data_IF_026228259671
#
_entry.id   IF_026228259671
#
_cell.length_a   1.000
_cell.length_b   1.000
_cell.length_c   1.000
_cell.angle_alpha   90.00
_cell.angle_beta   90.00
_cell.angle_gamma   90.00
#
_symmetry.space_group_name_H-M   'P 1'
#
loop_
_entity.id
_entity.type
_entity.pdbx_description
1 polymer ?
#
# COMPACT_ATOMS: atom_id res chain seq x y z
N UNK A 1 50.79 37.87 -28.67
CA UNK A 1 50.03 38.51 -28.90
C UNK A 1 48.47 38.01 -29.30
N UNK A 2 47.97 38.34 -28.56
CA UNK A 2 47.24 39.05 -27.77
C UNK A 2 46.63 38.48 -26.14
N UNK A 3 46.29 39.18 -25.73
CA UNK A 3 46.01 38.95 -23.87
C UNK A 3 44.39 39.59 -24.23
N UNK A 4 43.42 38.63 -23.69
CA UNK A 4 42.28 38.96 -23.59
C UNK A 4 41.62 39.09 -22.27
N UNK A 5 41.24 39.61 -21.48
CA UNK A 5 41.08 40.28 -20.10
C UNK A 5 39.81 39.84 -19.41
N UNK A 6 39.93 39.27 -18.47
CA UNK A 6 38.71 39.00 -17.62
C UNK A 6 37.74 39.73 -16.94
N UNK A 7 36.55 39.92 -17.13
CA UNK A 7 35.68 40.83 -16.49
C UNK A 7 35.56 39.83 -15.06
N UNK A 8 35.04 41.27 -13.89
CA UNK A 8 34.56 40.50 -12.96
C UNK A 8 32.74 40.74 -12.38
N UNK A 9 32.24 39.90 -12.51
CA UNK A 9 31.02 39.09 -12.02
C UNK A 9 30.58 39.95 -10.54
N UNK A 10 29.60 41.08 -10.80
CA UNK A 10 29.20 41.71 -9.77
C UNK A 10 28.55 41.17 -8.26
N UNK A 11 29.00 40.81 -7.31
CA UNK A 11 27.81 40.12 -6.02
C UNK A 11 26.47 40.71 -6.33
N UNK A 12 26.17 39.39 -5.71
CA UNK A 12 24.77 39.75 -4.95
C UNK A 12 24.72 39.94 -3.52
N UNK A 13 23.77 40.85 -3.14
CA UNK A 13 23.55 41.26 -2.33
C UNK A 13 23.03 40.29 -1.05
N UNK A 14 23.64 40.01 0.32
CA UNK A 14 23.21 39.12 0.93
C UNK A 14 21.79 39.34 2.15
N UNK A 15 20.80 38.27 1.92
CA UNK A 15 19.32 37.94 2.10
C UNK A 15 19.55 38.33 3.84
N UNK A 16 18.75 39.29 4.46
CA UNK A 16 18.74 40.10 5.75
C UNK A 16 17.97 38.69 6.33
N UNK A 17 18.73 37.76 7.13
CA UNK A 17 18.06 36.94 8.06
C UNK A 17 17.00 38.12 9.27
N UNK A 18 15.91 38.13 9.78
CA UNK A 18 15.32 38.68 10.64
C UNK A 18 14.91 37.62 11.38
N UNK A 19 15.17 38.55 12.49
CA UNK A 19 15.82 38.01 13.92
C UNK A 19 14.28 37.45 14.74
N UNK A 20 14.18 36.77 16.15
CA UNK A 20 13.16 36.73 16.28
C UNK A 20 12.06 37.57 17.30
N UNK A 21 12.65 39.15 17.34
CA UNK A 21 12.56 40.23 17.85
C UNK A 21 11.79 40.67 17.63
N UNK A 22 11.33 40.95 15.79
CA UNK A 22 10.62 41.76 15.21
C UNK A 22 9.12 41.50 15.19
N UNK A 23 8.82 39.97 15.66
CA UNK A 23 7.47 39.55 15.42
C UNK A 23 6.53 40.08 17.15
N UNK A 24 7.01 40.87 17.95
CA UNK A 24 6.25 40.76 19.16
C UNK A 24 5.79 41.75 19.21
N UNK A 25 5.83 43.10 18.22
CA UNK A 25 5.08 44.79 18.48
C UNK A 25 4.24 44.75 17.28
N UNK A 26 3.33 44.42 17.38
CA UNK A 26 1.69 44.72 16.80
C UNK A 26 0.62 43.64 17.58
N UNK A 27 -0.21 44.35 18.34
CA UNK A 27 -1.47 43.38 18.53
C UNK A 27 -1.95 44.20 19.91
N UNK A 28 -2.20 44.87 20.36
CA UNK A 28 -2.75 45.21 21.51
C UNK A 28 -3.92 45.92 21.22
N UNK A 29 -5.03 45.67 20.94
CA UNK A 29 -6.14 46.37 21.31
C UNK A 29 -7.36 45.96 20.75
N UNK A 30 -8.72 45.07 21.78
CA UNK A 30 -9.81 45.73 22.25
C UNK A 30 -10.56 44.28 22.50
N UNK A 31 -10.87 44.81 23.99
CA UNK A 31 -11.85 43.74 24.71
C UNK A 31 -13.42 44.13 24.20
N UNK A 32 -14.43 43.32 23.99
CA UNK A 32 -15.83 43.68 24.14
C UNK A 32 -16.47 42.03 24.89
N UNK A 33 -16.87 42.56 26.22
CA UNK A 33 -17.89 41.35 26.73
C UNK A 33 -19.54 41.03 26.36
N UNK A 34 -19.85 40.80 26.50
CA UNK A 34 -21.37 40.43 26.61
C UNK A 34 -22.05 39.70 25.77
N UNK A 35 -23.09 38.61 25.91
CA UNK A 35 -23.81 38.09 26.98
C UNK A 35 -24.51 36.97 27.06
N UNK A 36 -24.50 35.99 28.11
CA UNK A 36 -25.52 34.70 28.10
C UNK A 36 -26.54 35.04 28.05
N UNK A 37 -27.52 34.21 27.18
CA UNK A 37 -29.25 34.17 26.83
C UNK A 37 -29.71 33.01 26.41
N UNK A 38 -30.09 32.28 27.42
CA UNK A 38 -30.83 30.67 27.08
C UNK A 38 -31.89 30.79 26.45
N UNK A 39 -32.21 30.22 25.43
CA UNK A 39 -33.55 29.91 24.39
C UNK A 39 -33.90 28.34 24.73
N UNK A 40 -34.24 28.03 25.52
CA UNK A 40 -35.13 26.58 25.36
C UNK A 40 -36.80 26.97 24.24
N UNK A 41 -36.83 25.50 23.87
CA UNK A 41 -37.99 24.85 23.00
C UNK A 41 -38.76 26.00 22.42
N UNK A 42 -39.04 24.50 21.21
CA UNK A 42 -40.43 24.22 21.24
C UNK A 42 -40.74 22.88 19.98
N UNK A 43 -41.29 22.13 20.41
CA UNK A 43 -41.54 21.03 19.74
C UNK A 43 -42.44 21.52 18.79
N UNK A 44 -42.69 20.83 17.39
CA UNK A 44 -43.97 20.36 16.59
C UNK A 44 -43.81 20.97 15.34
N UNK A 45 -44.25 19.80 14.05
CA UNK A 45 -44.74 19.87 13.01
C UNK A 45 -43.91 19.44 11.86
N UNK A 46 -44.12 18.29 11.73
CA UNK A 46 -44.85 17.57 10.56
C UNK A 46 -44.55 17.64 8.85
N UNK A 47 -43.67 17.41 8.00
CA UNK A 47 -43.64 17.34 6.72
C UNK A 47 -42.81 17.90 5.95
N UNK A 48 -42.09 16.75 5.19
CA UNK A 48 -41.04 17.88 4.03
C UNK A 48 -40.05 16.91 4.02
N UNK A 49 -39.70 15.62 2.96
CA UNK A 49 -38.22 15.40 3.01
C UNK A 49 -37.76 16.37 1.64
N UNK A 50 -37.36 17.11 2.16
CA UNK A 50 -36.21 17.51 1.18
C UNK A 50 -34.80 17.42 1.80
N UNK A 51 -33.93 16.41 1.37
CA UNK A 51 -32.79 16.44 2.01
C UNK A 51 -31.87 17.48 2.28
N UNK A 52 -31.85 18.48 3.00
CA UNK A 52 -30.95 19.01 4.09
C UNK A 52 -29.51 18.24 4.39
N UNK A 53 -28.35 18.27 3.56
CA UNK A 53 -26.97 18.04 3.51
C UNK A 53 -26.63 18.45 5.45
N UNK A 54 -26.80 17.94 6.45
CA UNK A 54 -26.38 18.34 7.61
C UNK A 54 -24.45 18.32 7.80
N UNK A 55 -23.69 19.24 7.92
CA UNK A 55 -22.18 19.02 7.85
C UNK A 55 -22.31 17.83 8.91
N UNK A 56 -21.31 16.79 8.84
CA UNK A 56 -20.99 15.69 9.32
C UNK A 56 -20.04 16.18 11.13
N UNK A 57 -21.12 16.10 12.29
CA UNK A 57 -20.28 16.83 13.42
C UNK A 57 -18.73 16.27 14.03
N UNK A 58 -18.63 15.03 13.40
CA UNK A 58 -17.46 14.04 13.48
C UNK A 58 -17.35 13.01 12.56
N UNK A 59 -16.32 12.34 12.61
CA UNK A 59 -15.97 10.95 11.16
C UNK A 59 -16.64 9.97 11.63
N UNK A 60 -17.53 9.02 10.96
CA UNK A 60 -17.78 8.11 10.79
C UNK A 60 -17.35 6.76 11.07
N UNK A 61 -17.84 5.83 11.83
CA UNK A 61 -16.97 4.42 11.65
C UNK A 61 -17.86 3.32 10.72
N UNK A 62 -19.09 3.89 10.01
CA UNK A 62 -20.06 3.49 9.32
C UNK A 62 -20.02 4.17 8.03
N UNK A 63 -19.99 3.16 7.09
CA UNK A 63 -20.26 4.24 5.76
C UNK A 63 -21.01 4.30 5.36
N UNK A 64 -22.24 3.10 5.46
CA UNK A 64 -23.66 2.59 5.08
C UNK A 64 -24.54 3.68 5.98
N UNK A 65 -23.82 4.09 6.83
CA UNK A 65 -24.43 5.02 7.95
C UNK A 65 -25.02 6.26 7.61
N UNK A 66 -24.14 6.95 6.73
CA UNK A 66 -23.92 8.43 5.99
C UNK A 66 -24.07 8.83 4.55
N UNK A 67 -24.84 9.37 4.08
CA UNK A 67 -24.64 9.92 2.86
C UNK A 67 -23.08 9.87 2.08
N UNK A 68 -22.92 9.30 1.00
CA UNK A 68 -21.93 9.55 0.40
C UNK A 68 -21.59 11.32 -0.10
N UNK A 69 -22.38 12.13 -0.53
CA UNK A 69 -22.30 13.52 -0.53
C UNK A 69 -22.10 14.20 0.70
N UNK A 70 -22.86 13.62 1.66
CA UNK A 70 -22.23 14.58 3.20
C UNK A 70 -20.64 14.36 3.50
N UNK A 71 -20.51 12.72 3.41
CA UNK A 71 -18.87 12.69 3.52
C UNK A 71 -18.03 13.32 2.22
N UNK A 72 -18.33 13.60 1.05
CA UNK A 72 -18.01 14.19 0.41
C UNK A 72 -17.40 15.52 0.61
N UNK A 73 -18.67 16.26 1.30
CA UNK A 73 -18.71 17.53 1.60
C UNK A 73 -17.43 18.36 2.81
N UNK A 74 -17.97 17.12 3.74
CA UNK A 74 -16.79 17.21 4.78
C UNK A 74 -15.27 16.46 4.31
N UNK A 75 -15.09 16.06 3.60
CA UNK A 75 -13.97 15.81 2.96
C UNK A 75 -13.06 16.90 2.12
N UNK A 76 -13.93 17.76 1.69
CA UNK A 76 -13.83 18.68 0.47
C UNK A 76 -13.71 19.90 1.05
N UNK A 77 -13.97 20.10 2.75
CA UNK A 77 -13.44 21.02 3.80
C UNK A 77 -12.19 20.95 4.36
N UNK A 78 -11.86 19.53 4.64
CA UNK A 78 -10.59 19.35 4.64
C UNK A 78 -9.92 19.90 3.76
N UNK A 79 -9.87 19.44 2.25
CA UNK A 79 -9.73 20.25 0.92
C UNK A 79 -7.75 19.07 0.92
N UNK A 80 -7.41 18.37 1.85
CA UNK A 80 -6.82 17.36 1.26
C UNK A 80 -6.63 16.00 1.79
N UNK A 81 -5.83 15.44 1.36
CA UNK A 81 -5.08 13.93 1.82
C UNK A 81 -4.30 13.12 2.04
N UNK A 82 -3.44 13.04 2.85
CA UNK A 82 -1.96 12.40 3.06
C UNK A 82 -1.96 10.98 2.21
N UNK A 83 -1.27 10.12 1.97
CA UNK A 83 -1.10 9.08 1.63
C UNK A 83 0.32 8.47 1.93
N UNK A 84 0.80 7.47 2.63
CA UNK A 84 2.04 6.88 2.36
C UNK A 84 2.58 5.58 1.81
N UNK A 85 3.43 5.34 1.05
CA UNK A 85 3.87 4.04 0.69
C UNK A 85 3.26 3.36 -0.66
N UNK A 86 2.69 4.79 -1.28
CA UNK A 86 1.82 4.50 -2.26
C UNK A 86 2.65 4.29 -3.97
N UNK A 87 3.04 3.90 -4.34
CA UNK A 87 4.44 3.67 -5.45
C UNK A 87 3.12 4.17 -6.86
N UNK A 88 3.56 4.87 -7.39
CA UNK A 88 2.78 4.84 -8.78
C UNK A 88 2.52 3.79 -9.69
N UNK A 89 3.20 3.15 -9.49
CA UNK A 89 3.55 1.40 -10.63
C UNK A 89 2.94 0.52 -10.05
N UNK A 90 3.05 0.71 -8.78
CA UNK A 90 2.67 -0.27 -7.55
C UNK A 90 0.68 -1.23 -7.91
N UNK A 91 0.44 -2.09 -8.48
CA UNK A 91 -0.73 -2.18 -8.86
C UNK A 91 -1.80 -0.96 -9.03
N UNK A 92 -1.01 -0.71 -9.95
CA UNK A 92 -2.03 1.20 -10.14
C UNK A 92 -2.46 1.97 -9.88
N UNK A 93 -1.50 2.27 -8.30
CA UNK A 93 -1.75 3.21 -7.15
C UNK A 93 -1.55 4.40 -7.83
N UNK A 94 -0.87 4.85 -9.08
CA UNK A 94 -0.67 6.28 -10.33
C UNK A 94 -2.08 6.93 -10.41
N UNK A 95 -2.88 5.58 -11.09
CA UNK A 95 -4.34 5.66 -11.65
C UNK A 95 -5.60 6.06 -10.78
N UNK A 96 -5.26 5.28 -9.55
CA UNK A 96 -5.63 5.31 -8.48
C UNK A 96 -5.78 6.48 -7.96
N UNK A 97 -4.69 6.99 -7.35
CA UNK A 97 -4.44 8.24 -6.99
C UNK A 97 -5.38 9.59 -7.92
N UNK A 98 -4.89 9.84 -8.92
CA UNK A 98 -5.19 10.34 -10.30
C UNK A 98 -6.83 10.16 -10.13
N UNK A 99 -7.13 9.31 -10.49
CA UNK A 99 -8.97 9.24 -10.45
C UNK A 99 -9.64 9.74 -9.11
N UNK A 100 -9.15 9.46 -7.96
CA UNK A 100 -9.67 10.14 -6.97
C UNK A 100 -9.58 11.63 -7.05
N UNK A 101 -8.46 12.16 -7.52
CA UNK A 101 -7.91 13.60 -7.33
C UNK A 101 -9.16 14.28 -8.14
N UNK A 102 -9.26 13.59 -9.24
CA UNK A 102 -9.57 14.15 -10.40
C UNK A 102 -11.93 14.10 -10.37
N UNK A 103 -12.06 13.05 -9.20
CA UNK A 103 -13.27 12.93 -9.01
C UNK A 103 -13.80 13.71 -7.72
N UNK A 104 -13.20 13.60 -6.95
CA UNK A 104 -13.04 14.89 -5.95
C UNK A 104 -12.43 16.08 -5.34
N UNK A 105 -11.79 16.28 -6.22
CA UNK A 105 -10.80 17.54 -6.26
C UNK A 105 -10.16 18.13 -5.03
N UNK A 106 -9.88 16.76 -4.06
CA UNK A 106 -9.32 17.26 -2.94
C UNK A 106 -6.95 17.04 -3.60
N UNK A 107 -6.58 17.96 -2.76
CA UNK A 107 -5.17 17.54 -2.69
C UNK A 107 -4.67 16.29 -2.45
N UNK A 108 -4.01 15.65 -3.34
CA UNK A 108 -3.08 14.24 -2.47
C UNK A 108 -1.70 14.13 -2.79
N UNK A 109 -1.46 14.08 -1.39
CA UNK A 109 0.34 13.99 -0.92
C UNK A 109 0.57 12.91 -1.04
N UNK A 110 1.47 12.26 -1.52
CA UNK A 110 1.97 10.38 -1.13
C UNK A 110 3.15 10.93 -0.36
N UNK A 111 3.41 10.52 1.02
CA UNK A 111 5.09 10.33 1.55
C UNK A 111 5.40 9.24 0.97
N UNK A 112 6.90 9.28 1.03
CA UNK A 112 8.08 8.11 0.72
C UNK A 112 7.03 6.81 -0.22
N UNK A 113 7.34 6.62 -1.42
CA UNK A 113 6.30 5.88 -2.14
C UNK A 113 6.97 4.62 -1.89
N UNK A 114 7.80 4.10 -1.90
CA UNK A 114 8.80 3.01 -1.47
C UNK A 114 8.82 2.45 0.05
N UNK A 115 8.32 3.01 0.85
CA UNK A 115 8.30 2.71 2.31
C UNK A 115 7.61 1.58 2.59
N UNK A 116 8.45 0.67 2.90
CA UNK A 116 7.85 -0.50 3.57
C UNK A 116 6.44 -0.57 4.65
N UNK A 117 5.86 -1.31 4.86
CA UNK A 117 4.79 -1.38 5.53
C UNK A 117 4.98 -0.60 7.58
N UNK A 118 6.13 -1.99 7.64
CA UNK A 118 6.77 -1.10 9.44
C UNK A 118 7.39 0.47 8.90
N UNK A 119 7.53 0.65 8.29
CA UNK A 119 7.58 2.60 7.98
C UNK A 119 6.49 3.25 7.51
N UNK A 120 5.43 3.02 7.19
CA UNK A 120 4.25 3.06 7.69
C UNK A 120 3.62 3.45 8.89
N UNK A 121 3.60 2.01 9.84
CA UNK A 121 3.55 2.32 11.43
C UNK A 121 4.27 3.47 12.14
N UNK A 122 5.87 3.58 11.48
CA UNK A 122 6.16 4.55 12.19
C UNK A 122 6.16 5.80 11.78
N UNK A 123 5.83 6.09 10.74
CA UNK A 123 5.33 7.41 10.46
C UNK A 123 3.92 8.03 11.05
N UNK A 124 3.08 6.92 11.25
CA UNK A 124 1.80 6.78 11.94
C UNK A 124 2.40 7.55 13.77
N UNK A 125 3.29 6.69 14.14
CA UNK A 125 3.69 6.86 15.51
C UNK A 125 4.99 8.12 15.48
N UNK A 126 5.94 8.71 14.60
CA UNK A 126 6.41 9.74 14.79
C UNK A 126 5.63 11.36 14.33
N UNK A 127 5.11 10.98 13.42
CA UNK A 127 4.08 12.06 12.98
C UNK A 127 3.48 12.29 13.59
N UNK A 128 2.83 11.96 15.00
CA UNK A 128 1.39 11.89 15.28
C UNK A 128 1.24 13.37 15.85
N UNK A 129 -0.35 14.06 15.24
CA UNK A 129 -0.76 15.43 15.86
C UNK A 129 0.56 16.08 14.76
N UNK A 130 1.03 15.97 14.12
CA UNK A 130 1.59 17.22 12.65
C UNK A 130 0.22 16.77 11.31
N UNK A 131 0.27 18.09 10.54
CA UNK A 131 -0.31 17.97 9.33
C UNK A 131 -0.04 17.28 8.18
N UNK A 132 1.16 16.95 8.29
CA UNK A 132 2.13 16.32 7.43
C UNK A 132 2.09 14.32 7.66
N UNK A 133 1.34 14.22 8.64
CA UNK A 133 0.97 12.69 9.09
C UNK A 133 0.34 11.62 7.33
N UNK A 134 0.19 10.66 7.73
CA UNK A 134 -0.29 9.78 6.50
C UNK A 134 -1.97 9.77 7.27
N UNK A 135 -2.76 9.98 6.88
CA UNK A 135 -4.13 9.70 6.88
C UNK A 135 -4.56 8.27 6.70
N UNK A 136 -3.70 7.44 5.63
CA UNK A 136 -4.29 5.78 5.01
C UNK A 136 -2.94 5.53 5.65
N UNK A 137 -2.97 4.55 5.42
CA UNK A 137 -1.87 3.23 5.15
C UNK A 137 -2.49 2.11 4.11
N UNK A 138 -1.57 1.40 3.65
CA UNK A 138 -1.79 0.33 2.59
C UNK A 138 -0.93 -0.58 3.25
N UNK A 139 -0.74 -1.75 4.38
CA UNK A 139 -0.02 -2.08 4.93
C UNK A 139 -0.15 -3.84 4.73
N UNK A 140 0.65 -4.71 5.07
CA UNK A 140 0.40 -5.81 4.64
C UNK A 140 -0.08 -6.68 5.97
N UNK A 141 -0.90 -7.94 6.19
CA UNK A 141 -1.47 -8.46 7.64
C UNK A 141 -1.14 -8.22 8.58
N UNK A 142 0.33 -9.09 8.57
CA UNK A 142 0.97 -9.20 9.93
C UNK A 142 1.25 -7.64 10.28
N UNK A 143 1.59 -6.50 9.39
CA UNK A 143 1.69 -5.08 10.37
C UNK A 143 0.23 -4.20 10.40
N UNK A 144 -0.81 -4.76 9.65
CA UNK A 144 -2.38 -4.50 10.08
C UNK A 144 -2.74 -4.72 11.44
N UNK A 145 -2.64 -6.48 11.39
CA UNK A 145 -2.65 -6.60 13.30
C UNK A 145 -1.45 -6.04 14.09
N UNK A 146 -0.33 -5.71 13.82
CA UNK A 146 0.18 -4.97 14.57
C UNK A 146 -0.06 -3.26 14.75
N UNK A 147 -0.39 -2.70 13.68
CA UNK A 147 -0.94 -1.23 13.80
C UNK A 147 -2.72 -1.22 14.80
N UNK A 148 -2.98 -2.51 14.64
CA UNK A 148 -4.41 -2.47 15.31
C UNK A 148 -4.16 -2.92 16.69
N UNK A 149 -3.52 -3.70 17.24
CA UNK A 149 -2.40 -3.79 18.79
C UNK A 149 -2.22 -2.84 19.68
N UNK A 150 -1.27 -1.89 18.35
CA UNK A 150 -1.03 -0.82 18.95
C UNK A 150 -1.74 0.40 19.19
N UNK A 151 -2.75 -0.05 18.83
CA UNK A 151 -4.31 1.08 18.77
C UNK A 151 -4.01 2.40 17.83
N UNK A 152 -3.09 2.10 16.40
CA UNK A 152 -2.89 3.53 15.86
C UNK A 152 -4.14 3.51 14.83
N UNK A 153 -4.89 2.97 14.67
CA UNK A 153 -5.60 2.90 13.46
C UNK A 153 -7.14 3.11 14.41
N UNK A 154 -8.21 4.06 13.21
CA UNK A 154 -9.23 4.68 13.21
C UNK A 154 -10.72 3.01 12.87
N UNK A 155 -11.53 2.83 13.27
CA UNK A 155 -12.41 1.93 13.11
C UNK A 155 -13.24 2.32 11.71
N UNK A 156 -13.27 2.01 10.85
CA UNK A 156 -14.51 2.06 9.71
C UNK A 156 -14.52 0.72 8.97
N UNK A 157 -15.85 0.90 8.60
CA UNK A 157 -16.43 -0.09 7.76
C UNK A 157 -17.05 0.58 6.68
N UNK A 158 -16.85 0.52 5.35
CA UNK A 158 -16.56 0.61 4.21
C UNK A 158 -18.42 0.23 3.91
N UNK A 159 -19.28 1.49 2.91
CA UNK A 159 -20.88 1.16 2.82
C UNK A 159 -20.76 0.03 2.02
N UNK A 160 -19.28 -0.78 1.18
CA UNK A 160 -20.04 -1.80 0.20
C UNK A 160 -19.00 -3.09 1.19
N UNK A 161 -19.13 -3.07 2.18
CA UNK A 161 -18.40 -3.74 3.70
C UNK A 161 -19.13 -5.34 3.43
N UNK A 162 -20.30 -5.65 3.20
CA UNK A 162 -20.64 -6.96 3.03
C UNK A 162 -20.59 -7.53 1.88
N UNK A 163 -19.75 -6.71 1.23
CA UNK A 163 -19.61 -7.49 -0.19
C UNK A 163 -18.06 -7.78 -0.35
N UNK A 164 -17.35 -7.76 0.71
CA UNK A 164 -15.71 -7.73 0.85
C UNK A 164 -15.63 -9.32 2.33
N UNK A 165 -15.26 -10.51 1.31
CA UNK A 165 -15.17 -11.61 2.20
C UNK A 165 -14.97 -11.43 3.26
N UNK A 166 -15.18 -11.93 4.71
CA UNK A 166 -14.86 -11.80 5.89
C UNK A 166 -13.33 -12.68 6.11
N UNK A 167 -12.60 -13.16 5.42
CA UNK A 167 -11.37 -13.60 5.53
C UNK A 167 -10.37 -12.32 5.10
N UNK A 168 -10.83 -10.94 4.39
CA UNK A 168 -10.08 -9.75 4.05
C UNK A 168 -10.41 -9.07 4.45
N UNK A 169 -11.19 -8.64 5.77
CA UNK A 169 -11.32 -7.74 6.66
C UNK A 169 -11.34 -8.08 8.03
N UNK A 170 -10.83 -6.61 8.85
CA UNK A 170 -11.18 -6.80 10.22
C UNK A 170 -12.36 -6.80 10.79
N UNK A 171 -13.31 -7.71 12.01
CA UNK A 171 -14.89 -7.66 12.25
C UNK A 171 -15.20 -6.05 12.66
N UNK A 172 -14.00 -5.70 13.29
CA UNK A 172 -14.36 -4.41 14.42
C UNK A 172 -13.92 -3.05 12.97
N UNK A 173 -13.15 -3.33 11.86
CA UNK A 173 -13.21 -2.27 10.89
C UNK A 173 -12.02 -1.50 11.18
N UNK A 174 -10.98 -2.28 11.92
CA UNK A 174 -9.81 -1.64 11.75
C UNK A 174 -8.96 -1.46 10.54
N UNK A 175 -8.84 -2.46 9.67
CA UNK A 175 -8.37 -3.01 8.55
C UNK A 175 -9.16 -3.39 7.33
N UNK A 176 -9.03 -3.33 6.13
CA UNK A 176 -10.06 -3.82 5.13
C UNK A 176 -8.85 -4.32 4.24
N UNK A 177 -9.03 -5.22 3.63
CA UNK A 177 -7.84 -5.96 2.20
C UNK A 177 -8.19 -5.53 1.10
N UNK A 178 -7.65 -5.04 0.57
CA UNK A 178 -8.07 -3.85 -0.76
C UNK A 178 -7.88 -4.84 -2.34
N UNK A 179 -6.82 -5.63 -2.52
CA UNK A 179 -6.25 -6.68 -3.38
C UNK A 179 -5.62 -7.40 -3.16
N UNK A 180 -5.49 -8.35 -3.98
CA UNK A 180 -4.43 -9.73 -3.58
C UNK A 180 -3.38 -10.01 -4.54
N UNK A 181 -2.35 -10.66 -4.63
CA UNK A 181 -1.89 -11.16 -5.31
C UNK A 181 -1.01 -13.07 -4.99
N UNK A 182 -0.34 -13.48 -6.21
CA UNK A 182 0.27 -14.69 -5.36
C UNK A 182 1.46 -14.28 -5.68
N UNK A 183 2.32 -14.82 -4.84
CA UNK A 183 4.30 -15.02 -5.12
C UNK A 183 4.41 -14.92 -6.53
N UNK A 184 4.65 -14.74 -7.08
CA UNK A 184 5.32 -15.73 -8.59
C UNK A 184 7.03 -15.03 -8.99
N UNK A 185 7.42 -15.51 -9.87
CA UNK A 185 8.88 -15.18 -10.52
C UNK A 185 9.22 -14.11 -11.41
N UNK A 186 9.83 -13.42 -11.69
CA UNK A 186 10.44 -12.36 -12.89
C UNK A 186 11.41 -13.08 -13.23
N UNK A 187 11.56 -12.73 -14.54
CA UNK A 187 13.12 -12.95 -14.71
C UNK A 187 13.25 -12.41 -16.35
N UNK A 188 14.48 -12.23 -16.03
CA UNK A 188 15.48 -11.23 -17.68
C UNK A 188 15.46 -12.00 -18.35
N UNK A 189 14.89 -13.04 -19.35
CA UNK A 189 15.60 -13.74 -20.57
C UNK A 189 16.58 -13.24 -21.27
N UNK A 190 17.07 -11.68 -21.16
CA UNK A 190 18.60 -11.55 -21.53
C UNK A 190 19.69 -11.72 -21.09
N UNK A 191 19.51 -12.16 -19.51
CA UNK A 191 20.55 -12.03 -18.34
C UNK A 191 20.83 -14.18 -18.31
N UNK A 192 19.09 -14.39 -18.12
CA UNK A 192 19.02 -16.25 -17.63
C UNK A 192 18.08 -16.76 -18.62
N UNK A 193 18.46 -18.11 -18.78
CA UNK A 193 17.94 -19.31 -20.03
C UNK A 193 16.46 -19.05 -20.22
N UNK A 194 15.55 -18.92 -18.74
CA UNK A 194 14.83 -19.48 -18.61
C UNK A 194 14.18 -18.79 -17.53
N UNK A 195 12.57 -18.97 -17.46
CA UNK A 195 11.77 -18.43 -16.16
C UNK A 195 11.86 -19.72 -15.31
N UNK A 196 12.37 -19.41 -13.73
CA UNK A 196 12.00 -20.82 -12.97
C UNK A 196 10.66 -20.89 -12.86
N UNK A 197 10.31 -22.41 -12.63
CA UNK A 197 8.68 -22.69 -12.64
C UNK A 197 8.15 -23.41 -11.18
N UNK A 198 9.87 -23.66 -11.11
CA UNK A 198 9.58 -24.34 -9.28
C UNK A 198 10.42 -23.81 -8.29
N UNK A 199 10.33 -23.55 -6.99
CA UNK A 199 11.40 -22.93 -5.96
C UNK A 199 12.33 -23.72 -6.44
N UNK A 200 13.00 -25.23 -6.78
CA UNK A 200 13.95 -25.74 -7.24
C UNK A 200 14.47 -25.28 -8.30
N UNK A 201 13.82 -25.06 -9.22
CA UNK A 201 15.16 -24.08 -10.15
C UNK A 201 15.30 -23.24 -9.29
N UNK A 202 15.30 -22.47 -8.60
CA UNK A 202 16.05 -21.09 -7.95
C UNK A 202 17.57 -21.78 -7.27
N UNK A 203 17.53 -22.97 -7.24
CA UNK A 203 18.89 -23.03 -6.82
C UNK A 203 19.94 -24.04 -7.99
N UNK A 204 19.32 -23.85 -9.19
CA UNK A 204 20.37 -23.76 -10.66
C UNK A 204 21.66 -22.77 -10.60
N UNK A 205 22.87 -23.48 -10.88
CA UNK A 205 24.45 -23.01 -10.22
C UNK A 205 24.42 -21.74 -11.44
N UNK A 206 23.69 -21.94 -12.62
CA UNK A 206 23.16 -20.64 -13.49
C UNK A 206 22.47 -19.34 -13.21
N UNK A 207 22.03 -19.85 -12.12
CA UNK A 207 21.39 -18.12 -10.94
C UNK A 207 22.54 -18.12 -10.14
N UNK A 208 23.28 -18.25 -10.33
CA UNK A 208 24.57 -17.49 -8.99
C UNK A 208 24.41 -15.70 -9.21
N UNK A 209 23.76 -15.19 -8.11
CA UNK A 209 24.25 -14.06 -8.31
C UNK A 209 23.44 -13.32 -8.55
N UNK A 210 21.52 -13.47 -9.04
CA UNK A 210 20.99 -13.38 -9.60
C UNK A 210 19.36 -13.45 -9.36
N UNK A 211 19.12 -14.11 -8.19
CA UNK A 211 17.68 -13.99 -7.17
C UNK A 211 18.17 -13.31 -6.15
N UNK A 212 16.70 -12.36 -6.46
CA UNK A 212 16.06 -11.30 -5.04
C UNK A 212 15.09 -11.26 -5.33
N UNK A 213 14.45 -10.90 -4.02
CA UNK A 213 13.11 -10.50 -3.34
C UNK A 213 12.90 -9.03 -2.75
N UNK A 214 11.91 -8.74 -3.08
CA UNK A 214 11.40 -7.33 -2.80
C UNK A 214 11.71 -6.73 -1.32
N UNK A 215 12.77 -6.65 -0.90
CA UNK A 215 12.59 -6.11 0.55
C UNK A 215 13.45 -6.92 1.94
N UNK A 216 13.43 -6.91 2.57
CA UNK A 216 13.82 -7.57 4.07
C UNK A 216 12.48 -8.32 4.08
N UNK A 217 12.38 -9.31 4.48
CA UNK A 217 11.32 -10.46 5.15
C UNK A 217 10.51 -9.90 6.50
N UNK A 218 11.67 -9.19 6.96
CA UNK A 218 11.07 -8.79 8.13
C UNK A 218 10.25 -7.61 8.39
N UNK A 219 10.38 -6.77 7.38
CA UNK A 219 10.06 -5.04 7.40
C UNK A 219 9.06 -5.48 5.83
N UNK A 220 9.14 -5.63 4.77
CA UNK A 220 8.96 -5.71 3.78
C UNK A 220 7.46 -6.87 3.50
N UNK A 221 6.26 -6.61 3.41
CA UNK A 221 5.15 -7.65 2.99
C UNK A 221 5.42 -8.67 1.96
N UNK A 222 5.82 -8.39 1.15
CA UNK A 222 6.38 -9.33 -0.21
C UNK A 222 7.06 -10.22 -0.29
N UNK A 223 8.47 -9.83 0.43
CA UNK A 223 9.56 -10.57 1.27
C UNK A 223 9.24 -11.07 2.16
N UNK A 224 8.38 -11.35 3.00
CA UNK A 224 7.66 -12.02 4.21
C UNK A 224 6.66 -13.04 3.15
N UNK A 225 5.88 -13.02 2.15
CA UNK A 225 5.01 -13.62 1.76
C UNK A 225 6.09 -14.40 0.80
N UNK A 226 7.60 -14.31 0.15
CA UNK A 226 8.40 -15.36 -0.83
C UNK A 226 9.05 -15.96 0.35
N UNK A 227 9.22 -15.99 2.00
CA UNK A 227 9.13 -17.16 2.57
C UNK A 227 7.95 -17.88 3.19
N UNK A 228 6.71 -17.49 3.04
CA UNK A 228 6.13 -18.46 3.43
C UNK A 228 5.82 -19.16 1.73
N UNK A 229 6.05 -18.55 0.93
CA UNK A 229 5.70 -19.83 -0.83
C UNK A 229 6.84 -20.89 -0.25
N UNK A 230 8.41 -20.32 -0.30
CA UNK A 230 9.67 -21.05 -0.18
C UNK A 230 9.04 -22.29 1.15
N UNK A 231 8.52 -21.73 1.84
CA UNK A 231 8.00 -23.04 3.48
C UNK A 231 7.22 -23.90 2.26
N UNK A 232 5.87 -23.43 1.93
CA UNK A 232 5.29 -24.88 1.43
C UNK A 232 5.71 -25.32 0.14
N UNK A 233 6.88 -25.07 -0.28
CA UNK A 233 7.46 -25.66 -1.43
C UNK A 233 8.35 -26.69 -1.08
N UNK A 234 8.91 -26.45 0.35
CA UNK A 234 10.29 -27.27 0.81
C UNK A 234 9.15 -28.05 1.95
N UNK A 235 7.80 -28.29 2.05
CA UNK A 235 7.92 -29.30 3.04
C UNK A 235 7.12 -28.80 4.58
N UNK A 236 7.54 -27.10 4.56
CA UNK A 236 6.76 -26.29 5.40
C UNK A 236 5.10 -26.56 5.32
N UNK A 237 4.63 -25.51 6.04
CA UNK A 237 3.13 -25.27 5.86
C UNK A 237 2.69 -23.83 6.30
N UNK A 238 1.40 -23.48 6.45
CA UNK A 238 1.37 -22.22 7.16
C UNK A 238 1.05 -21.76 8.22
N UNK A 239 1.68 -23.29 9.38
CA UNK A 239 2.16 -22.91 10.39
C UNK A 239 3.61 -23.16 11.21
N UNK A 240 4.25 -23.39 9.95
CA UNK A 240 5.49 -23.94 10.30
C UNK A 240 6.35 -22.99 8.33
N UNK A 241 6.61 -21.60 8.80
CA UNK A 241 7.76 -21.82 7.65
C UNK A 241 9.13 -21.50 7.76
N UNK A 242 9.40 -22.39 9.22
CA UNK A 242 11.10 -22.82 9.25
C UNK A 242 11.58 -23.15 7.86
N UNK A 243 10.97 -24.07 7.26
CA UNK A 243 11.65 -24.52 5.93
C UNK A 243 11.86 -23.20 4.75
N UNK A 244 10.99 -22.42 4.95
CA UNK A 244 11.42 -20.95 3.98
C UNK A 244 12.90 -20.39 4.30
N UNK A 245 12.88 -20.46 5.63
CA UNK A 245 13.96 -19.81 6.28
C UNK A 245 15.62 -20.09 5.96
N UNK A 246 15.09 -21.57 5.79
CA UNK A 246 16.11 -22.58 5.69
C UNK A 246 16.63 -22.52 4.20
N UNK A 247 15.77 -22.19 3.03
CA UNK A 247 15.62 -22.50 1.79
C UNK A 247 16.64 -21.31 0.97
N UNK A 248 16.29 -19.79 1.52
CA UNK A 248 17.10 -18.66 1.83
C UNK A 248 18.43 -18.77 2.54
N UNK A 249 18.42 -19.71 3.41
CA UNK A 249 19.81 -19.66 4.00
C UNK A 249 20.65 -20.29 2.79
N UNK A 250 19.95 -21.38 2.38
CA UNK A 250 20.27 -22.38 1.12
C UNK A 250 21.00 -21.63 0.05
N UNK A 251 20.14 -20.83 -0.38
CA UNK A 251 19.99 -20.30 -1.60
C UNK A 251 21.61 -19.13 -1.57
N UNK A 252 21.11 -18.53 -0.16
CA UNK A 252 22.57 -18.00 0.14
C UNK A 252 23.99 -18.12 0.02
N UNK A 253 23.85 -19.81 0.99
CA UNK A 253 25.26 -20.76 1.14
C UNK A 253 25.37 -20.62 -0.93
N UNK A 254 24.92 -21.26 -1.38
CA UNK A 254 25.46 -21.78 -3.14
C UNK A 254 25.66 -20.31 -3.78
N UNK A 255 24.85 -18.98 -3.20
CA UNK A 255 25.64 -17.96 -3.83
C UNK A 255 24.37 -16.69 -4.96
N UNK A 256 23.57 -18.30 -4.87
CA UNK A 256 22.61 -17.66 -6.07
C UNK A 256 21.89 -16.44 -5.58
N UNK A 257 21.19 -16.37 -4.19
CA UNK A 257 20.43 -15.08 -3.99
C UNK A 257 21.02 -13.87 -3.60
N UNK A 258 20.49 -13.05 -3.61
CA UNK A 258 21.46 -11.32 -3.42
C UNK A 258 20.43 -10.58 -2.63
N UNK A 259 20.94 -9.74 -1.42
CA UNK A 259 20.46 -8.78 -0.99
C UNK A 259 20.47 -7.70 -1.39
N UNK A 260 19.75 -7.59 -2.70
CA UNK A 260 19.46 -6.62 -3.59
C UNK A 260 17.49 -6.10 -3.70
N UNK A 261 17.41 -5.22 -3.33
CA UNK A 261 15.96 -4.65 -3.22
C UNK A 261 15.31 -4.89 -4.75
N UNK A 262 14.53 -5.65 -4.82
CA UNK A 262 13.74 -5.04 -6.25
C UNK A 262 12.66 -3.97 -6.42
N UNK A 263 13.07 -3.48 -7.50
CA UNK A 263 12.60 -2.18 -7.64
C UNK A 263 12.67 -2.24 -9.06
N UNK A 264 11.16 -1.18 -9.80
CA UNK A 264 11.21 -1.00 -11.32
C UNK A 264 13.04 -0.76 -11.72
N UNK A 265 13.42 0.01 -11.49
CA UNK A 265 14.85 0.64 -11.25
C UNK A 265 15.69 -0.56 -11.40
N UNK A 266 15.92 -1.38 -10.78
CA UNK A 266 16.64 -2.81 -10.61
C UNK A 266 16.77 -3.50 -11.70
N UNK A 267 15.12 -4.18 -11.97
CA UNK A 267 14.71 -4.68 -13.03
C UNK A 267 14.77 -4.22 -14.36
N UNK A 268 14.81 -2.89 -14.50
CA UNK A 268 14.88 -2.18 -15.89
C UNK A 268 16.37 -2.33 -16.44
N UNK A 269 17.66 -1.98 -15.09
CA UNK A 269 19.05 -2.37 -15.40
C UNK A 269 19.50 -3.65 -15.88
N UNK A 270 18.70 -4.47 -15.18
CA UNK A 270 19.04 -6.00 -15.11
C UNK A 270 19.87 -6.40 -13.82
N UNK A 271 19.72 -5.34 -12.51
CA UNK A 271 20.48 -5.81 -11.44
C UNK A 271 19.99 -6.74 -10.52
N UNK A 272 18.77 -6.96 -10.96
CA UNK A 272 17.93 -8.12 -10.50
C UNK A 272 17.00 -8.96 -11.62
N UNK A 273 17.80 -9.90 -11.89
CA UNK A 273 17.60 -10.91 -13.28
C UNK A 273 16.51 -11.79 -12.82
N UNK A 274 16.39 -12.51 -12.00
CA UNK A 274 15.54 -13.16 -11.24
C UNK A 274 14.94 -12.92 -9.64
N UNK A 275 13.58 -12.37 -10.13
CA UNK A 275 12.97 -12.01 -8.70
C UNK A 275 11.87 -12.79 -8.33
N UNK A 276 11.55 -12.81 -6.84
CA UNK A 276 10.53 -13.39 -6.68
C UNK A 276 9.98 -11.93 -5.82
N UNK A 277 8.25 -11.67 -6.12
CA UNK A 277 7.76 -11.01 -5.70
C UNK A 277 5.93 -11.24 -6.39
N UNK A 278 5.18 -10.16 -6.19
CA UNK A 278 3.85 -10.48 -6.57
C UNK A 278 3.65 -10.91 -8.34
N UNK A 279 2.76 -11.42 -8.55
CA UNK A 279 2.47 -11.53 -9.61
C UNK A 279 1.96 -10.16 -10.98
N UNK A 280 0.98 -9.51 -10.49
CA UNK A 280 0.81 -8.31 -10.75
C UNK A 280 1.72 -7.11 -11.28
N UNK A 281 3.05 -7.27 -10.04
CA UNK A 281 4.01 -5.95 -10.74
C UNK A 281 4.73 -6.94 -11.76
N UNK A 282 4.74 -8.23 -11.65
CA UNK A 282 5.76 -9.18 -12.78
C UNK A 282 5.18 -9.02 -14.12
N UNK A 283 3.91 -8.71 -13.92
CA UNK A 283 2.79 -8.79 -15.02
C UNK A 283 2.78 -7.07 -15.87
N UNK A 284 3.08 -6.08 -15.08
CA UNK A 284 3.09 -4.53 -15.13
C UNK A 284 4.75 -4.86 -15.41
N UNK A 285 5.41 -5.60 -15.46
CA UNK A 285 7.33 -5.12 -15.94
C UNK A 285 7.26 -5.46 -17.22
N UNK A 286 6.22 -6.29 -17.33
CA UNK A 286 6.29 -7.42 -19.26
C UNK A 286 5.74 -6.36 -20.10
N UNK A 287 4.90 -5.23 -19.64
CA UNK A 287 4.34 -4.06 -20.68
C UNK A 287 5.21 -3.02 -20.44
N UNK A 288 5.66 -2.29 -19.04
CA UNK A 288 6.45 -1.40 -19.31
C UNK A 288 7.88 -1.23 -19.48
N UNK A 289 8.72 -2.46 -18.88
CA UNK A 289 10.14 -2.52 -19.76
C UNK A 289 10.31 -3.20 -21.13
N UNK A 290 9.35 -3.46 -21.80
CA UNK A 290 9.41 -3.95 -23.07
C UNK A 290 10.31 -3.67 -23.64
N UNK A 291 11.32 -2.25 -23.99
CA UNK A 291 11.49 -1.63 -24.39
C UNK A 291 13.46 -1.82 -24.30
N UNK A 292 13.33 -1.93 -22.99
CA UNK A 292 15.06 -2.42 -22.18
C UNK A 292 15.25 -3.62 -21.98
N UNK A 293 14.48 -4.57 -21.20
CA UNK A 293 14.41 -5.75 -20.94
C UNK A 293 13.95 -7.19 -21.81
N UNK A 294 14.07 -8.26 -21.97
CA UNK A 294 12.96 -9.28 -22.33
C UNK A 294 12.24 -10.18 -21.20
N UNK A 295 11.42 -9.06 -20.41
CA UNK A 295 10.87 -9.63 -19.18
C UNK A 295 9.60 -11.15 -19.44
N UNK A 296 9.64 -11.77 -18.52
CA UNK A 296 8.70 -13.28 -18.03
C UNK A 296 8.67 -13.55 -16.88
N UNK A 297 7.34 -13.87 -16.64
CA UNK A 297 6.73 -14.28 -15.14
C UNK A 297 6.44 -15.92 -15.06
N UNK A 298 6.68 -16.31 -14.26
CA UNK A 298 6.38 -17.59 -14.03
C UNK A 298 5.54 -17.82 -12.86
N UNK A 299 4.73 -18.10 -12.41
CA UNK A 299 3.88 -18.84 -11.53
C UNK A 299 4.38 -19.78 -10.98
N UNK A 300 5.08 -20.12 -9.76
CA UNK A 300 5.79 -21.57 -9.13
C UNK A 300 4.18 -22.19 -9.18
N UNK A 301 4.74 -23.53 -9.80
CA UNK A 301 3.93 -24.68 -9.46
C UNK A 301 3.45 -25.63 -8.13
N UNK A 302 4.54 -25.18 -7.18
CA UNK A 302 4.57 -25.46 -6.25
C UNK A 302 4.84 -24.05 -4.90
N UNK A 303 4.62 -24.17 -3.94
CA UNK A 303 4.48 -23.08 -2.99
C UNK A 303 3.59 -21.88 -3.18
N UNK A 304 2.58 -22.44 -3.83
CA UNK A 304 1.61 -21.70 -4.15
C UNK A 304 0.77 -20.85 -3.31
N UNK A 305 1.23 -19.22 -2.72
CA UNK A 305 0.96 -18.26 -1.69
C UNK A 305 0.84 -17.20 -2.30
N UNK A 306 -0.65 -16.66 -1.74
CA UNK A 306 -1.19 -15.59 -2.08
C UNK A 306 -0.98 -14.58 -0.85
N UNK A 307 -0.86 -13.24 -1.09
CA UNK A 307 -1.40 -12.53 0.40
C UNK A 307 -2.30 -11.00 -0.72
N UNK A 308 -2.70 -10.14 0.54
CA UNK A 308 -3.34 -9.16 0.19
C UNK A 308 -2.94 -7.84 1.19
N UNK A 309 -2.73 -6.45 0.44
CA UNK A 309 -2.57 -5.77 1.70
C UNK A 309 -4.23 -5.57 1.91
N UNK A 310 -3.64 -4.08 2.97
CA UNK A 310 -4.65 -3.64 4.19
C UNK A 310 -4.61 -2.04 3.69
N UNK A 311 -6.02 -1.51 4.05
CA UNK A 311 -6.14 -0.28 3.80
C UNK A 311 -6.20 0.13 5.47
N UNK A 312 -5.91 1.21 6.18
CA UNK A 312 -6.36 0.64 7.30
C UNK A 312 -6.03 2.95 7.76
N UNK A 313 -7.20 3.35 8.40
CA UNK A 313 -6.95 4.89 8.71
C UNK A 313 -6.52 4.88 10.23
N UNK A 314 -5.59 6.01 9.70
CA UNK A 314 -4.85 6.34 11.19
C UNK A 314 -5.85 6.85 11.84
N UNK A 315 -5.77 6.82 13.49
CA UNK A 315 -6.47 7.06 14.08
C UNK A 315 -6.24 8.45 14.94
N UNK A 316 -4.87 9.06 14.33
CA UNK A 316 -5.22 10.57 14.56
C UNK A 316 -4.82 10.77 13.36
N UNK A 317 -5.55 10.72 12.57
CA UNK A 317 -5.31 11.34 10.78
C UNK A 317 -5.73 12.76 11.07
N UNK A 318 -5.20 13.73 10.51
CA UNK A 318 -5.24 14.96 10.10
C UNK A 318 -6.51 15.37 8.67
N UNK A 319 -6.86 14.46 8.06
CA UNK A 319 -7.95 14.82 7.20
C UNK A 319 -8.75 13.40 7.70
N UNK A 320 -9.54 13.16 9.01
CA UNK A 320 -10.60 11.93 9.39
C UNK A 320 -11.32 11.65 7.53
N UNK A 321 -11.80 12.98 7.30
CA UNK A 321 -13.01 12.84 6.22
C UNK A 321 -12.72 12.36 4.98
N UNK A 322 -11.54 13.12 4.53
CA UNK A 322 -11.00 12.09 3.06
C UNK A 322 -10.27 11.06 3.25
N UNK A 323 -10.00 10.57 4.44
CA UNK A 323 -9.17 9.11 4.65
C UNK A 323 -10.93 8.39 4.49
N UNK A 324 -11.90 8.48 4.95
CA UNK A 324 -12.64 7.59 4.67
C UNK A 324 -12.99 7.87 3.41
N UNK A 325 -13.44 9.23 2.65
CA UNK A 325 -13.58 9.53 1.23
C UNK A 325 -12.48 8.26 0.38
N UNK A 326 -11.35 8.61 0.79
CA UNK A 326 -10.40 7.58 0.11
C UNK A 326 -10.38 5.85 -0.10
N UNK A 327 -11.33 5.55 1.48
CA UNK A 327 -11.46 4.10 1.54
C UNK A 327 -12.83 4.14 0.67
N UNK A 328 -14.28 4.98 0.98
CA UNK A 328 -15.12 4.85 0.06
C UNK A 328 -14.78 4.74 -1.36
N UNK A 329 -13.82 4.82 -2.03
CA UNK A 329 -13.36 5.49 -3.45
C UNK A 329 -12.43 3.86 -4.21
N UNK A 330 -11.85 3.16 -2.96
CA UNK A 330 -11.27 2.44 -3.18
C UNK A 330 -12.10 1.52 -3.46
N UNK A 331 -12.75 1.00 -2.23
CA UNK A 331 -13.58 -0.05 -2.34
C UNK A 331 -15.09 0.16 -3.35
N UNK A 332 -15.30 1.09 -3.94
CA UNK A 332 -16.05 1.37 -4.97
C UNK A 332 -15.62 0.47 -6.36
N UNK A 333 -17.09 0.25 -7.03
CA UNK A 333 -16.62 -0.74 -8.87
C UNK A 333 -15.56 -0.01 -9.06
N UNK A 334 -15.67 1.46 -9.51
CA UNK A 334 -14.18 2.12 -9.84
C UNK A 334 -12.86 1.93 -9.37
N UNK A 335 -12.86 2.18 -8.04
CA UNK A 335 -11.35 1.59 -7.64
C UNK A 335 -10.99 0.01 -7.57
N UNK A 336 -11.92 -0.37 -7.38
CA UNK A 336 -11.54 -2.38 -7.66
C UNK A 336 -11.40 -2.21 -8.91
N UNK A 337 -12.05 -1.84 -10.27
CA UNK A 337 -11.57 -2.33 -11.62
C UNK A 337 -10.38 -1.52 -11.71
N UNK A 338 -9.55 -0.20 -10.98
CA UNK A 338 -8.48 0.03 -11.54
C UNK A 338 -7.34 -0.92 -10.86
N UNK A 339 -7.71 -1.59 -9.67
CA UNK A 339 -6.69 -2.35 -9.17
C UNK A 339 -6.67 -3.77 -10.61
N UNK A 340 -7.47 -4.14 -10.43
CA UNK A 340 -7.61 -5.67 -11.68
C UNK A 340 -7.22 -4.86 -13.21
N UNK A 341 -7.18 -3.53 -13.29
CA UNK A 341 -6.55 -2.74 -14.54
C UNK A 341 -4.64 -3.15 -14.48
N UNK A 342 -4.26 -2.82 -12.70
CA UNK A 342 -2.87 -3.52 -12.53
C UNK A 342 -2.79 -4.97 -12.32
N UNK A 343 -3.66 -5.84 -12.97
CA UNK A 343 -3.37 -6.84 -13.00
C UNK A 343 -3.86 -7.93 -11.19
N UNK A 344 -3.55 -6.70 -10.56
CA UNK A 344 -4.14 -7.47 -9.26
C UNK A 344 -5.88 -7.95 -8.70
N UNK A 345 -6.08 -9.02 -7.99
CA UNK A 345 -7.04 -8.66 -7.85
C UNK A 345 -8.12 -8.20 -6.70
N UNK A 346 -8.42 -7.48 -7.24
CA UNK A 346 -9.70 -6.92 -5.80
C UNK A 346 -10.45 -7.68 -5.08
N UNK A 347 -10.23 -7.17 -4.18
CA UNK A 347 -11.34 -7.46 -2.81
C UNK A 347 -12.54 -7.98 -3.16
N UNK A 348 -13.35 -6.81 -3.66
CA UNK A 348 -14.89 -7.44 -4.03
C UNK A 348 -14.97 -8.20 -5.42
N UNK A 349 -13.96 -8.82 -5.89
CA UNK A 349 -14.19 -9.62 -7.45
C UNK A 349 -15.34 -10.32 -7.43
N UNK A 350 -15.71 -10.90 -6.42
CA UNK A 350 -15.98 -12.53 -6.26
C UNK A 350 -18.26 -11.42 -6.85
N UNK A 351 -18.47 -10.57 -5.55
CA UNK A 351 -19.64 -9.47 -5.99
C UNK A 351 -19.84 -8.92 -7.06
N UNK A 352 -18.31 -8.67 -7.51
CA UNK A 352 -18.54 -7.85 -8.81
C UNK A 352 -18.54 -8.47 -10.09
N UNK A 353 -18.20 -9.82 -10.11
CA UNK A 353 -18.02 -10.96 -11.25
C UNK A 353 -19.78 -11.41 -11.42
N UNK A 354 -20.38 -11.60 -9.70
CA UNK A 354 -21.42 -11.93 -9.77
C UNK A 354 -22.50 -10.78 -10.43
N UNK A 355 -22.48 -10.02 -10.48
CA UNK A 355 -23.15 -8.39 -11.02
C UNK A 355 -22.82 -8.34 -12.37
N UNK A 356 -21.93 -9.14 -13.12
CA UNK A 356 -21.40 -8.65 -14.34
C UNK A 356 -20.36 -7.78 -14.43
N UNK A 357 -20.45 -6.84 -13.05
CA UNK A 357 -19.51 -5.71 -13.41
C UNK A 357 -18.19 -5.68 -14.00
N UNK A 358 -17.08 -6.74 -13.91
CA UNK A 358 -15.98 -7.34 -14.30
C UNK A 358 -16.23 -7.26 -15.74
N UNK A 359 -15.01 -6.40 -16.72
CA UNK A 359 -15.08 -6.56 -18.12
C UNK A 359 -14.03 -7.67 -18.62
N UNK A 360 -14.67 -8.63 -18.88
CA UNK A 360 -13.83 -9.87 -19.65
C UNK A 360 -12.26 -9.37 -20.27
N UNK A 361 -12.43 -8.33 -20.53
CA UNK A 361 -10.64 -7.89 -21.07
C UNK A 361 -9.79 -7.71 -20.23
N UNK A 362 -10.06 -7.42 -19.20
CA UNK A 362 -9.20 -7.49 -17.89
C UNK A 362 -9.21 -8.55 -17.35
N UNK A 363 -9.94 -9.55 -17.13
CA UNK A 363 -9.72 -10.80 -16.23
C UNK A 363 -8.87 -11.50 -17.55
N UNK A 364 -9.09 -11.67 -18.80
CA UNK A 364 -8.39 -12.54 -19.84
C UNK A 364 -6.55 -11.90 -19.80
N UNK A 365 -6.38 -10.77 -19.31
CA UNK A 365 -5.06 -10.32 -19.00
C UNK A 365 -4.32 -10.88 -17.34
N UNK A 366 -5.30 -11.51 -16.82
CA UNK A 366 -4.40 -12.15 -15.75
C UNK A 366 -4.29 -14.07 -15.97
N UNK A 367 -3.29 -14.35 -15.29
CA UNK A 367 -2.62 -15.69 -15.02
C UNK A 367 -4.55 -16.68 -15.18
N UNK A 368 -3.97 -17.97 -15.46
CA UNK A 368 -5.62 -18.91 -15.65
C UNK A 368 -5.99 -19.10 -13.93
N UNK A 369 -7.13 -19.11 -13.87
CA UNK A 369 -7.83 -19.13 -12.75
C UNK A 369 -7.24 -20.72 -12.13
N UNK A 370 -7.11 -21.54 -13.09
CA UNK A 370 -6.53 -22.81 -12.47
C UNK A 370 -5.39 -22.46 -11.74
N UNK A 371 -4.22 -21.42 -11.58
CA UNK A 371 -3.04 -21.18 -11.28
C UNK A 371 -3.69 -20.76 -9.80
N UNK A 372 -4.62 -19.88 -9.36
CA UNK A 372 -5.18 -19.07 -8.34
C UNK A 372 -5.84 -19.92 -7.45
N UNK A 373 -6.85 -21.56 -7.66
CA UNK A 373 -7.38 -21.89 -7.22
C UNK A 373 -6.68 -22.76 -5.92
N UNK A 374 -5.37 -22.67 -6.01
CA UNK A 374 -4.18 -23.48 -5.24
C UNK A 374 -3.58 -22.29 -4.43
N UNK A 375 -3.74 -21.29 -4.27
CA UNK A 375 -3.46 -19.94 -4.00
C UNK A 375 -4.13 -20.36 -2.55
N UNK A 376 -2.53 -20.51 -1.48
CA UNK A 376 -2.94 -20.31 0.19
C UNK A 376 -2.91 -18.92 0.49
N UNK A 377 -3.89 -18.19 1.74
CA UNK A 377 -3.33 -17.67 2.52
C UNK A 377 -3.25 -17.85 3.68
N UNK A 378 -2.41 -17.23 4.89
CA UNK A 378 -2.32 -17.08 5.95
C UNK A 378 -3.15 -16.35 6.94
N UNK A 379 -4.00 -16.88 8.26
CA UNK A 379 -4.67 -16.53 9.05
C UNK A 379 -3.86 -15.09 9.80
N UNK A 380 -4.34 -14.53 10.01
CA UNK A 380 -4.18 -13.35 11.14
C UNK A 380 -2.78 -14.01 11.98
N UNK A 381 -3.26 -15.03 12.87
CA UNK A 381 -2.15 -15.56 13.78
C UNK A 381 -1.09 -16.46 13.08
N UNK A 382 -1.48 -17.13 12.02
CA UNK A 382 0.22 -17.32 11.21
C UNK A 382 0.94 -16.79 10.52
N UNK A 383 0.26 -15.35 10.00
CA UNK A 383 0.84 -14.29 10.10
C UNK A 383 1.68 -13.34 11.14
N UNK A 384 0.90 -13.19 12.60
CA UNK A 384 1.89 -13.11 13.79
C UNK A 384 3.16 -13.92 14.01
N UNK A 385 3.13 -15.11 13.95
CA UNK A 385 3.95 -16.51 14.46
C UNK A 385 4.88 -16.58 12.91
N UNK A 386 4.71 -15.99 11.93
CA UNK A 386 5.89 -16.41 10.78
C UNK A 386 6.88 -14.94 11.27
N UNK A 387 5.93 -14.08 11.44
CA UNK A 387 7.02 -12.40 11.78
C UNK A 387 7.75 -12.69 12.93
N UNK A 388 7.39 -13.37 13.93
CA UNK A 388 8.14 -13.36 14.99
C UNK A 388 9.25 -14.22 14.53
N UNK A 389 8.66 -15.38 14.13
CA UNK A 389 9.94 -16.29 13.56
C UNK A 389 11.22 -15.76 12.63
N UNK A 390 10.44 -15.11 11.69
CA UNK A 390 11.33 -14.20 10.56
C UNK A 390 12.29 -13.27 10.98
N UNK A 391 11.54 -12.49 12.14
CA UNK A 391 12.56 -12.04 12.98
C UNK A 391 13.58 -11.98 13.76
N UNK A 392 13.41 -13.23 14.76
CA UNK A 392 14.57 -14.07 15.42
C UNK A 392 15.20 -14.95 14.45
N UNK A 393 14.79 -15.11 13.54
CA UNK A 393 16.21 -16.12 12.56
C UNK A 393 16.79 -15.24 10.92
N UNK A 394 16.35 -14.70 10.52
CA UNK A 394 16.50 -14.19 9.37
C UNK A 394 17.89 -13.70 9.28
N UNK A 395 18.26 -13.00 10.39
CA UNK A 395 19.96 -12.38 10.04
C UNK A 395 21.07 -13.31 10.49
N UNK A 396 20.31 -14.22 11.14
CA UNK A 396 21.44 -15.21 11.59
C UNK A 396 21.69 -16.31 10.55
N UNK A 397 20.42 -16.58 9.52
CA UNK A 397 20.54 -17.83 8.78
C UNK A 397 21.21 -17.22 7.41
N UNK A 398 20.47 -15.81 7.06
CA UNK A 398 20.51 -15.54 5.68
C UNK A 398 21.00 -14.26 5.66
N UNK A 399 21.53 -13.60 6.74
CA UNK A 399 22.34 -12.53 6.61
C UNK A 399 21.27 -11.01 6.20
N UNK A 400 22.11 -10.11 6.77
CA UNK A 400 21.40 -8.57 6.16
C UNK A 400 21.34 -8.21 5.33
#
# INVERSE_FOLDING_TARGET
MATDRERPVRGVPADRRLTRRDLLVRGAGAAGALAIGPILAACGGNGGEEGGGGALASPPSDGSAVALNDLVAAAKDEGAINTIALPPDWANYGEIMQAFQSKYGLKLTNATPNAASSEELEAVKSLKGQDRAPDVLDVSPAFAAQGKDESLFAPYQVSTWDTIPDSLKDPDGFWVGDYWGAVAFGANLDVVPAVPTSWEDLKDPSLKGKVAMNGDPRTSGSAFAGVFAASLANGGSLDDITPGVEFFAELKKIGNYIPVDVTPGSVAKGETPVTIDWDYLQLAYTGEFASQVTWKVGVPTDGEFGNYYCQAINGTAPHPFAARLWQEFCYSDQGQLLWLKGYSHPARFADMAKRNAVPKALVAALPSAALYNKVKFANPKQNTDAKALITAQWASKVGA
#
